data_IF_177045403564
#
_entry.id   IF_177045403564
#
_cell.length_a   1.000
_cell.length_b   1.000
_cell.length_c   1.000
_cell.angle_alpha   90.00
_cell.angle_beta   90.00
_cell.angle_gamma   90.00
#
_symmetry.space_group_name_H-M   'P 1'
#
loop_
_entity.id
_entity.type
_entity.pdbx_description
1 polymer ?
#
# COMPACT_ATOMS: atom_id res chain seq x y z
N UNK A 1 0.25 32.09 -28.60
CA UNK A 1 -0.81 31.47 -27.68
C UNK A 1 -0.35 30.14 -27.19
N UNK A 2 -1.32 30.12 -26.13
CA UNK A 2 -1.33 29.70 -24.87
C UNK A 2 -1.64 28.13 -25.66
N UNK A 3 -1.76 26.59 -24.84
CA UNK A 3 -1.49 26.57 -23.57
C UNK A 3 -0.54 25.04 -23.30
N UNK A 4 -0.16 25.34 -21.90
CA UNK A 4 0.60 24.27 -21.05
C UNK A 4 -0.41 23.26 -20.50
N UNK A 5 -0.73 21.99 -20.80
CA UNK A 5 -1.36 20.84 -19.48
C UNK A 5 -1.77 19.84 -19.87
N UNK A 6 -1.15 18.69 -19.40
CA UNK A 6 -2.28 17.79 -18.81
C UNK A 6 -0.87 16.48 -17.81
N UNK A 7 -1.46 17.48 -16.17
CA UNK A 7 -0.50 16.10 -15.31
C UNK A 7 -1.83 15.35 -15.15
N UNK A 8 -1.50 13.90 -15.10
CA UNK A 8 -2.03 12.68 -14.60
C UNK A 8 -2.51 12.91 -13.35
N UNK A 9 -3.77 13.08 -12.62
CA UNK A 9 -4.53 12.44 -12.02
C UNK A 9 -4.08 11.22 -10.79
N UNK A 10 -3.51 11.68 -9.92
CA UNK A 10 -3.43 11.00 -8.44
C UNK A 10 -4.86 10.21 -8.19
N UNK A 11 -5.60 9.21 -8.49
CA UNK A 11 -6.68 8.54 -7.50
C UNK A 11 -6.62 8.29 -6.80
N UNK A 12 -7.27 8.85 -5.49
CA UNK A 12 -6.64 8.79 -3.61
C UNK A 12 -8.44 7.94 -3.41
N UNK A 13 -8.27 6.82 -3.27
CA UNK A 13 -9.47 5.71 -2.54
C UNK A 13 -9.21 5.99 -1.17
N UNK A 14 -10.88 6.80 -0.85
CA UNK A 14 -10.69 6.68 0.22
C UNK A 14 -11.40 5.69 0.97
N UNK A 15 -10.94 4.72 1.47
CA UNK A 15 -11.19 3.39 2.38
C UNK A 15 -11.57 3.60 4.03
N UNK A 16 -12.94 4.35 4.61
CA UNK A 16 -13.17 4.44 5.75
C UNK A 16 -13.02 3.40 6.21
N UNK A 17 -12.37 3.72 7.69
CA UNK A 17 -12.61 2.75 8.69
C UNK A 17 -13.20 3.04 9.82
N UNK A 18 -14.54 2.83 10.05
CA UNK A 18 -15.04 2.83 11.43
C UNK A 18 -14.25 2.33 12.98
N UNK A 19 -13.54 2.74 13.80
CA UNK A 19 -13.05 2.51 14.95
C UNK A 19 -14.21 2.98 16.25
N UNK A 20 -14.77 2.07 16.52
CA UNK A 20 -15.64 2.50 17.58
C UNK A 20 -14.83 2.16 18.83
N UNK A 21 -14.62 3.57 19.96
CA UNK A 21 -13.96 2.93 21.24
C UNK A 21 -14.63 4.57 22.34
N UNK A 22 -14.88 3.70 22.85
CA UNK A 22 -15.41 4.27 24.37
C UNK A 22 -14.30 4.14 25.15
N UNK A 23 -14.01 5.48 26.05
CA UNK A 23 -12.98 5.25 27.10
C UNK A 23 -13.67 6.03 28.05
N UNK A 24 -14.26 5.49 28.83
CA UNK A 24 -14.76 5.80 30.42
C UNK A 24 -13.81 6.39 30.90
N UNK A 25 -13.66 7.47 31.68
CA UNK A 25 -12.78 8.37 32.70
C UNK A 25 -13.37 8.77 33.64
N UNK A 26 -13.88 7.89 34.88
CA UNK A 26 -14.31 8.44 36.07
C UNK A 26 -13.34 9.07 36.40
N UNK A 27 -13.39 10.14 37.23
CA UNK A 27 -12.13 11.02 37.96
C UNK A 27 -13.45 11.27 39.54
N UNK A 28 -13.43 10.06 40.50
CA UNK A 28 -13.63 10.32 42.03
C UNK A 28 -13.11 11.41 43.00
N UNK A 29 -13.38 12.14 43.92
CA UNK A 29 -13.00 13.05 44.80
C UNK A 29 -13.06 14.46 44.77
N UNK A 30 -13.50 15.05 45.84
CA UNK A 30 -14.21 15.15 46.93
C UNK A 30 -15.12 16.23 47.33
N UNK A 31 -16.28 15.70 47.81
CA UNK A 31 -17.24 16.63 48.05
C UNK A 31 -17.18 16.96 49.76
N UNK A 32 -16.40 17.32 50.80
CA UNK A 32 -16.80 17.70 51.97
C UNK A 32 -17.97 18.67 52.31
N UNK A 33 -18.88 18.47 53.34
CA UNK A 33 -19.77 19.16 53.69
C UNK A 33 -19.86 18.73 55.13
N UNK A 34 -20.99 19.89 55.91
CA UNK A 34 -21.42 20.97 55.80
C UNK A 34 -20.41 21.59 57.58
N UNK A 35 -21.02 23.07 57.64
CA UNK A 35 -21.33 23.59 58.91
C UNK A 35 -21.22 25.08 59.65
N UNK A 36 -21.56 26.07 59.21
CA UNK A 36 -21.49 26.68 60.71
C UNK A 36 -22.52 27.64 60.37
N UNK A 37 -23.60 27.54 61.18
CA UNK A 37 -25.08 28.60 61.70
C UNK A 37 -24.04 30.00 62.00
N UNK A 38 -25.18 31.34 61.34
CA UNK A 38 -25.60 32.15 62.19
C UNK A 38 -26.66 32.91 61.66
N UNK A 39 -28.16 32.66 62.31
CA UNK A 39 -29.20 33.97 62.46
C UNK A 39 -28.92 35.46 63.03
N UNK A 40 -29.09 36.33 62.08
CA UNK A 40 -29.61 37.29 62.71
C UNK A 40 -31.02 37.74 61.90
N UNK A 41 -31.72 38.19 63.32
CA UNK A 41 -33.53 38.61 63.18
C UNK A 41 -33.37 40.33 62.63
N UNK A 42 -33.99 40.89 61.92
CA UNK A 42 -35.22 42.08 62.52
C UNK A 42 -35.76 42.25 61.66
N UNK A 43 -37.25 42.12 61.67
CA UNK A 43 -38.30 42.98 60.96
C UNK A 43 -38.22 44.59 61.00
N UNK A 44 -38.55 45.25 59.91
CA UNK A 44 -39.35 46.59 59.52
C UNK A 44 -39.74 46.57 58.25
N UNK A 45 -40.84 47.63 58.34
CA UNK A 45 -41.33 47.76 56.76
C UNK A 45 -40.65 49.21 56.98
N UNK A 46 -39.89 49.38 55.39
CA UNK A 46 -40.12 50.62 54.62
C UNK A 46 -39.97 50.20 53.22
N UNK A 47 -40.78 50.79 52.68
CA UNK A 47 -40.60 51.42 51.21
C UNK A 47 -39.12 51.65 50.62
N UNK A 48 -38.22 51.28 50.27
CA UNK A 48 -37.50 51.82 49.30
C UNK A 48 -37.19 51.68 47.72
N UNK A 49 -37.44 52.94 47.05
CA UNK A 49 -36.87 52.85 46.08
C UNK A 49 -36.68 51.95 44.98
N UNK A 50 -37.45 52.08 43.55
CA UNK A 50 -37.11 51.42 42.18
C UNK A 50 -35.38 51.86 42.68
N UNK A 51 -34.64 50.44 43.01
CA UNK A 51 -33.28 50.15 42.52
C UNK A 51 -32.88 49.80 41.40
N UNK A 52 -32.33 50.53 40.06
CA UNK A 52 -31.81 50.26 38.50
C UNK A 52 -30.65 49.11 39.04
N UNK A 53 -30.30 48.33 40.37
CA UNK A 53 -29.46 47.76 40.01
C UNK A 53 -29.77 46.39 40.07
N UNK A 54 -31.40 46.06 40.70
CA UNK A 54 -31.88 44.29 39.97
C UNK A 54 -31.59 43.89 38.61
N UNK A 55 -31.67 45.05 37.68
CA UNK A 55 -31.70 44.82 36.28
C UNK A 55 -30.34 45.23 35.82
N UNK A 56 -29.31 46.24 36.00
CA UNK A 56 -28.00 45.57 36.25
C UNK A 56 -27.20 44.96 36.56
N UNK A 57 -27.82 44.14 37.00
CA UNK A 57 -26.99 43.46 37.83
C UNK A 57 -27.66 41.98 36.98
N UNK A 58 -28.66 41.62 36.71
CA UNK A 58 -28.77 40.67 35.86
C UNK A 58 -28.24 40.83 34.08
N UNK A 59 -27.89 42.10 33.79
CA UNK A 59 -27.71 42.33 32.60
C UNK A 59 -26.27 41.97 32.89
N UNK A 60 -25.38 42.23 33.82
CA UNK A 60 -23.57 41.81 33.91
C UNK A 60 -23.42 40.34 34.32
N UNK A 61 -24.71 39.49 34.98
CA UNK A 61 -24.33 37.87 34.98
C UNK A 61 -25.02 37.51 33.33
N UNK A 62 -25.86 38.18 32.85
CA UNK A 62 -26.01 37.22 31.52
C UNK A 62 -24.87 37.70 30.36
N UNK A 63 -24.05 38.66 30.47
CA UNK A 63 -22.80 39.11 29.62
C UNK A 63 -21.72 37.95 30.52
N UNK A 64 -22.01 37.39 31.75
CA UNK A 64 -20.62 36.75 32.16
C UNK A 64 -20.85 35.78 31.49
N UNK A 65 -22.14 35.24 31.87
CA UNK A 65 -22.96 33.65 31.17
C UNK A 65 -22.18 33.68 30.05
N UNK A 66 -22.80 34.52 29.18
CA UNK A 66 -22.54 34.37 27.31
C UNK A 66 -20.91 34.23 27.14
N UNK A 67 -20.17 35.19 27.86
CA UNK A 67 -18.24 35.14 27.75
C UNK A 67 -18.37 34.01 27.82
N UNK A 68 -18.20 32.96 29.59
CA UNK A 68 -18.41 31.92 29.70
C UNK A 68 -18.91 30.62 28.13
N UNK A 69 -19.80 30.56 28.11
CA UNK A 69 -20.22 29.86 27.02
C UNK A 69 -19.42 30.42 25.46
N UNK A 70 -19.28 31.29 25.13
CA UNK A 70 -18.25 31.26 24.28
C UNK A 70 -17.06 30.96 24.27
N UNK A 71 -16.09 30.87 25.48
CA UNK A 71 -15.20 30.13 25.62
C UNK A 71 -15.12 28.70 25.63
N UNK A 72 -16.49 28.06 26.06
CA UNK A 72 -16.15 26.83 26.24
C UNK A 72 -16.72 25.95 25.31
N UNK A 73 -17.16 27.21 24.25
CA UNK A 73 -17.23 26.42 22.69
C UNK A 73 -15.95 26.59 22.13
N UNK A 74 -15.46 27.87 22.37
CA UNK A 74 -14.15 28.33 21.50
C UNK A 74 -12.78 26.61 21.68
N UNK A 75 -12.87 26.58 23.41
CA UNK A 75 -11.98 25.40 23.82
C UNK A 75 -12.34 24.19 22.92
N UNK A 76 -13.69 24.13 23.13
CA UNK A 76 -14.05 22.52 22.23
C UNK A 76 -13.86 22.75 20.96
N UNK A 77 -14.15 23.77 20.05
CA UNK A 77 -13.64 23.97 18.93
C UNK A 77 -12.26 23.51 18.47
N UNK A 78 -11.09 24.08 19.65
CA UNK A 78 -9.73 23.92 19.48
C UNK A 78 -9.15 22.66 19.76
N UNK A 79 -10.38 21.86 20.90
CA UNK A 79 -9.68 20.67 21.60
C UNK A 79 -9.90 19.46 20.25
N UNK A 80 -11.39 19.76 19.32
CA UNK A 80 -11.66 18.70 18.41
C UNK A 80 -10.73 19.06 17.53
N UNK A 81 -10.21 20.31 16.78
CA UNK A 81 -9.47 20.48 15.61
C UNK A 81 -7.58 19.53 15.86
N UNK A 82 -7.13 19.91 17.14
CA UNK A 82 -5.78 19.04 18.04
C UNK A 82 -6.30 17.90 17.90
N UNK A 83 -7.49 16.98 18.18
CA UNK A 83 -7.80 15.77 18.38
C UNK A 83 -7.72 15.04 16.50
N UNK A 84 -8.35 16.04 15.62
CA UNK A 84 -8.14 15.62 13.87
C UNK A 84 -6.87 16.08 13.43
N UNK A 85 -6.12 16.90 14.17
CA UNK A 85 -4.66 17.03 13.46
C UNK A 85 -3.51 15.94 13.96
N UNK A 86 -3.85 15.69 15.14
CA UNK A 86 -3.18 14.54 15.39
C UNK A 86 -3.43 13.05 14.94
N UNK A 87 -5.03 12.45 15.15
CA UNK A 87 -5.45 11.10 14.13
C UNK A 87 -4.69 11.34 12.67
N UNK A 88 -5.01 12.41 11.94
CA UNK A 88 -4.43 12.69 10.82
C UNK A 88 -2.84 12.37 10.79
N UNK A 89 -1.79 13.24 11.25
CA UNK A 89 -0.58 12.99 11.69
C UNK A 89 -0.35 11.44 11.70
N UNK A 90 -0.81 10.71 12.63
CA UNK A 90 -0.87 9.63 13.65
C UNK A 90 -1.33 8.25 11.82
N UNK A 91 -2.16 8.76 10.84
CA UNK A 91 -2.55 8.07 10.17
C UNK A 91 -1.75 7.77 8.99
N UNK A 92 -1.37 9.01 8.65
CA UNK A 92 -0.32 9.15 8.00
C UNK A 92 1.48 9.02 8.07
N UNK A 93 2.01 8.56 9.30
CA UNK A 93 2.99 7.94 9.97
C UNK A 93 2.63 6.23 9.67
N UNK A 94 1.30 6.01 10.20
CA UNK A 94 0.62 4.39 9.79
C UNK A 94 1.06 4.17 8.53
N UNK A 95 0.90 4.90 7.44
CA UNK A 95 0.58 4.61 6.14
C UNK A 95 2.01 5.00 5.40
N UNK A 96 2.99 5.34 5.87
CA UNK A 96 4.36 5.67 5.28
C UNK A 96 5.14 4.14 6.12
N UNK A 97 4.63 3.59 7.50
CA UNK A 97 5.36 2.66 8.08
C UNK A 97 4.68 1.30 7.59
N UNK A 98 3.90 1.39 6.53
CA UNK A 98 2.87 -0.18 6.38
C UNK A 98 3.57 -0.45 4.49
N UNK A 99 3.79 1.30 3.70
CA UNK A 99 4.46 1.35 3.17
C UNK A 99 6.34 0.87 3.07
N UNK A 100 6.33 1.51 4.04
CA UNK A 100 8.09 0.81 4.27
C UNK A 100 8.02 -0.54 4.48
N UNK A 101 7.29 -1.05 5.68
CA UNK A 101 6.97 -2.74 5.81
C UNK A 101 7.27 -3.55 4.19
N UNK A 102 5.77 -3.11 3.69
CA UNK A 102 5.73 -3.75 2.67
C UNK A 102 6.92 -3.89 1.32
N UNK A 103 7.43 -2.69 1.34
CA UNK A 103 8.55 -2.39 0.40
C UNK A 103 9.94 -3.29 1.15
N UNK A 104 9.87 -3.33 2.10
CA UNK A 104 11.18 -4.41 3.30
C UNK A 104 10.92 -5.61 2.73
N UNK A 105 9.40 -6.02 3.04
CA UNK A 105 8.91 -7.52 2.72
C UNK A 105 9.48 -8.23 1.47
N UNK A 106 9.08 -6.95 0.60
CA UNK A 106 9.17 -7.13 -1.22
C UNK A 106 11.02 -7.69 -1.40
N UNK A 107 11.48 -6.57 -1.11
CA UNK A 107 12.86 -6.83 -0.95
C UNK A 107 13.63 -7.92 0.31
N UNK A 108 13.29 -8.40 1.03
CA UNK A 108 13.38 -9.92 1.69
C UNK A 108 12.63 -11.21 0.66
N UNK A 109 12.10 -10.85 0.39
CA UNK A 109 11.31 -12.17 -0.54
C UNK A 109 12.46 -12.22 -1.99
N UNK A 110 12.58 -10.99 -2.65
CA UNK A 110 13.65 -10.99 -3.59
C UNK A 110 15.10 -11.26 -3.56
N UNK A 111 15.40 -10.96 -1.67
CA UNK A 111 16.34 -11.30 -1.59
C UNK A 111 16.79 -12.91 -1.19
N UNK A 112 15.77 -13.71 -0.55
CA UNK A 112 16.05 -14.75 -0.18
C UNK A 112 15.55 -15.54 -1.77
N UNK A 113 14.75 -15.35 -2.77
CA UNK A 113 14.66 -15.69 -4.21
C UNK A 113 16.24 -15.34 -4.62
N UNK A 114 16.81 -14.21 -4.27
CA UNK A 114 18.27 -14.46 -5.03
C UNK A 114 18.89 -15.20 -4.49
N UNK A 115 18.93 -15.61 -3.36
CA UNK A 115 19.72 -16.82 -2.40
C UNK A 115 19.55 -17.95 -2.77
N UNK A 116 18.28 -18.69 -2.84
CA UNK A 116 17.83 -20.14 -3.53
C UNK A 116 18.39 -19.70 -5.00
N UNK A 117 18.80 -18.90 -5.67
CA UNK A 117 18.77 -18.76 -6.89
C UNK A 117 20.36 -19.18 -6.72
N UNK A 118 21.02 -18.72 -6.25
CA UNK A 118 22.56 -18.58 -5.71
C UNK A 118 22.80 -20.16 -5.71
N UNK A 119 22.02 -20.68 -4.75
CA UNK A 119 22.37 -21.91 -4.43
C UNK A 119 22.15 -23.07 -5.21
N UNK A 120 20.83 -22.58 -6.35
CA UNK A 120 20.49 -23.78 -7.48
C UNK A 120 21.85 -23.39 -8.63
N UNK A 121 22.31 -22.47 -8.60
CA UNK A 121 23.36 -22.50 -9.57
C UNK A 121 24.47 -23.09 -8.94
N UNK A 122 24.52 -23.18 -7.76
CA UNK A 122 25.99 -23.75 -7.27
C UNK A 122 25.73 -25.76 -7.36
N UNK A 123 24.54 -25.58 -7.66
CA UNK A 123 24.18 -26.86 -8.08
C UNK A 123 24.33 -27.48 -9.53
N UNK A 124 24.25 -26.14 -9.98
CA UNK A 124 24.47 -26.28 -11.64
C UNK A 124 25.34 -25.80 -12.59
N UNK A 125 26.63 -26.69 -12.50
CA UNK A 125 27.31 -26.24 -13.60
C UNK A 125 26.78 -27.16 -14.70
N UNK A 126 25.30 -26.93 -15.39
CA UNK A 126 25.22 -27.81 -17.06
C UNK A 126 25.93 -26.88 -17.80
N UNK A 127 27.16 -27.18 -18.22
CA UNK A 127 28.08 -26.50 -18.96
C UNK A 127 26.97 -26.11 -20.37
N UNK A 128 27.30 -25.31 -21.40
CA UNK A 128 26.67 -25.29 -22.38
C UNK A 128 26.63 -26.33 -23.42
N UNK A 129 25.89 -27.05 -23.98
CA UNK A 129 26.10 -28.33 -25.11
C UNK A 129 25.45 -27.94 -26.55
N UNK A 130 26.58 -28.38 -26.98
CA UNK A 130 26.07 -28.53 -28.80
C UNK A 130 24.30 -28.16 -29.03
N UNK A 131 23.58 -29.05 -28.30
CA UNK A 131 22.12 -28.91 -28.79
C UNK A 131 21.51 -29.48 -27.33
N UNK A 132 20.48 -29.41 -27.41
CA UNK A 132 19.18 -29.81 -26.84
C UNK A 132 17.96 -30.28 -27.41
N UNK A 133 17.23 -31.63 -26.75
CA UNK A 133 16.10 -32.36 -26.77
C UNK A 133 14.96 -31.77 -26.19
N UNK A 134 13.75 -31.15 -26.40
CA UNK A 134 12.65 -30.61 -25.96
C UNK A 134 12.76 -31.16 -24.41
N UNK A 135 12.77 -32.39 -24.55
CA UNK A 135 12.51 -33.07 -22.68
C UNK A 135 13.91 -32.52 -21.88
N UNK A 136 15.06 -32.69 -22.93
CA UNK A 136 15.67 -31.55 -21.66
C UNK A 136 16.06 -29.89 -21.47
N UNK A 137 15.14 -29.30 -22.63
CA UNK A 137 14.79 -27.97 -22.30
C UNK A 137 13.68 -27.73 -21.21
N UNK A 138 12.86 -29.11 -21.73
CA UNK A 138 11.48 -28.93 -20.71
C UNK A 138 12.26 -29.50 -18.74
N UNK A 139 12.96 -30.42 -18.97
CA UNK A 139 13.51 -30.50 -17.63
C UNK A 139 14.36 -29.30 -16.88
N UNK A 140 15.21 -28.29 -17.53
CA UNK A 140 15.64 -27.48 -17.48
C UNK A 140 14.78 -26.35 -17.16
N UNK A 141 13.70 -25.85 -17.96
CA UNK A 141 12.51 -25.17 -17.38
C UNK A 141 11.87 -25.59 -15.79
N UNK A 142 12.15 -27.20 -15.68
CA UNK A 142 11.05 -27.54 -14.13
C UNK A 142 12.66 -26.75 -13.39
N UNK A 143 13.50 -27.21 -13.21
CA UNK A 143 15.03 -26.18 -12.07
C UNK A 143 14.32 -24.72 -12.10
N UNK A 144 14.16 -23.99 -13.19
CA UNK A 144 14.38 -22.23 -13.17
C UNK A 144 12.63 -21.68 -12.66
N UNK A 145 11.90 -22.74 -13.18
CA UNK A 145 10.24 -22.16 -13.19
C UNK A 145 10.22 -22.16 -11.58
N UNK A 146 9.28 -21.41 -10.98
CA UNK A 146 8.77 -22.24 -9.59
C UNK A 146 7.49 -23.27 -9.56
N UNK A 147 7.43 -24.31 -9.25
CA UNK A 147 6.81 -25.45 -9.36
C UNK A 147 5.42 -25.54 -9.71
N UNK A 148 4.52 -24.24 -9.08
CA UNK A 148 3.19 -23.56 -9.26
C UNK A 148 2.81 -22.88 -10.22
N UNK A 149 3.63 -22.31 -10.95
CA UNK A 149 3.78 -21.36 -12.30
C UNK A 149 4.51 -22.55 -13.48
N UNK A 150 5.09 -23.44 -13.47
CA UNK A 150 5.56 -24.18 -14.76
C UNK A 150 4.36 -24.36 -15.31
N UNK A 151 3.14 -25.10 -15.19
CA UNK A 151 2.16 -25.04 -16.04
C UNK A 151 1.47 -24.02 -16.82
N UNK A 152 1.86 -22.98 -16.46
CA UNK A 152 1.47 -21.56 -16.87
C UNK A 152 2.52 -21.39 -18.01
N UNK A 153 3.75 -21.12 -17.34
CA UNK A 153 4.60 -21.10 -18.52
C UNK A 153 5.16 -22.51 -19.50
N UNK A 154 4.76 -23.24 -19.16
CA UNK A 154 4.54 -24.44 -20.27
C UNK A 154 3.96 -24.38 -21.50
N UNK A 155 2.16 -23.71 -21.14
CA UNK A 155 1.64 -23.87 -22.35
C UNK A 155 1.74 -22.37 -22.89
N UNK A 156 2.47 -21.60 -22.23
CA UNK A 156 2.94 -20.14 -23.33
C UNK A 156 4.18 -20.46 -24.14
N UNK A 157 5.15 -21.17 -23.89
CA UNK A 157 6.32 -21.37 -24.63
C UNK A 157 5.90 -22.82 -25.74
N UNK A 158 4.71 -23.83 -25.48
CA UNK A 158 4.53 -24.83 -26.40
C UNK A 158 3.93 -23.83 -27.28
N UNK A 159 2.96 -22.89 -27.13
CA UNK A 159 2.49 -21.76 -28.40
C UNK A 159 3.17 -21.24 -28.81
N UNK A 160 4.48 -20.38 -28.59
CA UNK A 160 5.53 -19.77 -28.78
C UNK A 160 6.38 -20.23 -30.05
N UNK A 161 6.70 -21.58 -29.77
CA UNK A 161 8.09 -22.54 -29.93
C UNK A 161 8.00 -23.71 -30.13
N UNK A 162 6.50 -24.26 -29.56
CA UNK A 162 6.77 -25.89 -29.34
C UNK A 162 8.23 -26.11 -29.01
N UNK A 163 8.79 -25.43 -27.54
CA UNK A 163 9.97 -25.79 -26.96
C UNK A 163 11.00 -25.86 -27.61
N UNK A 164 11.06 -25.52 -28.96
CA UNK A 164 12.07 -24.84 -30.01
C UNK A 164 13.05 -23.97 -29.23
N UNK A 165 14.02 -23.47 -28.56
CA UNK A 165 15.19 -22.89 -28.67
C UNK A 165 15.73 -21.94 -29.68
N UNK A 166 15.49 -22.77 -31.03
CA UNK A 166 15.90 -22.36 -31.83
C UNK A 166 15.00 -21.92 -32.81
N UNK A 167 14.05 -21.44 -32.08
CA UNK A 167 12.60 -21.19 -33.15
C UNK A 167 13.35 -19.51 -33.30
N UNK A 168 12.57 -19.76 -35.00
CA UNK A 168 12.80 -18.16 -35.13
C UNK A 168 11.48 -17.91 -36.41
N UNK A 169 11.00 -16.55 -36.05
CA UNK A 169 9.53 -15.82 -37.11
C UNK A 169 10.10 -15.61 -37.89
N UNK A 170 10.66 -15.92 -39.29
CA UNK A 170 10.78 -15.67 -40.49
C UNK A 170 10.34 -14.06 -40.47
N UNK A 171 9.28 -14.00 -40.34
CA UNK A 171 8.32 -12.33 -40.62
C UNK A 171 9.04 -11.48 -39.42
N UNK A 172 8.60 -11.62 -38.30
CA UNK A 172 8.63 -10.66 -37.54
C UNK A 172 10.13 -10.87 -37.03
N UNK A 173 11.34 -11.47 -36.72
CA UNK A 173 12.37 -11.95 -36.16
C UNK A 173 12.41 -12.63 -34.64
N UNK A 174 11.06 -12.65 -34.51
CA UNK A 174 11.45 -12.85 -33.23
C UNK A 174 11.89 -14.50 -32.90
N UNK A 175 12.75 -14.73 -31.90
CA UNK A 175 13.99 -15.62 -31.36
C UNK A 175 13.15 -16.26 -29.86
N UNK A 176 13.42 -18.06 -30.49
CA UNK A 176 13.62 -18.80 -28.73
C UNK A 176 12.26 -18.74 -28.43
N UNK A 177 12.43 -19.90 -27.21
CA UNK A 177 11.30 -20.23 -26.44
C UNK A 177 9.94 -19.53 -26.32
N UNK A 178 10.83 -18.08 -25.96
CA UNK A 178 9.28 -16.84 -25.83
C UNK A 178 9.60 -15.93 -26.79
N UNK A 179 10.02 -16.58 -28.25
CA UNK A 179 9.51 -15.44 -29.17
C UNK A 179 10.15 -14.34 -28.73
N UNK A 180 10.91 -14.06 -27.78
CA UNK A 180 11.34 -12.36 -27.91
C UNK A 180 11.90 -11.42 -29.14
N UNK A 181 11.61 -10.42 -29.26
CA UNK A 181 11.42 -9.45 -30.65
C UNK A 181 11.55 -7.81 -29.64
N UNK A 182 12.62 -7.70 -29.80
CA UNK A 182 14.43 -8.36 -30.90
C UNK A 182 14.79 -9.43 -29.85
N UNK A 183 15.18 -10.74 -30.09
CA UNK A 183 15.60 -11.39 -29.32
C UNK A 183 17.24 -11.38 -28.54
N UNK A 184 17.89 -10.40 -28.51
CA UNK A 184 19.00 -9.42 -28.31
C UNK A 184 18.61 -9.62 -27.18
N UNK A 185 17.23 -8.93 -26.88
CA UNK A 185 16.91 -8.72 -25.62
C UNK A 185 17.35 -9.52 -24.63
N UNK A 186 17.46 -10.69 -24.77
CA UNK A 186 18.18 -11.90 -23.53
C UNK A 186 19.74 -12.27 -23.35
N UNK A 187 20.20 -10.95 -24.10
CA UNK A 187 21.46 -11.03 -23.96
C UNK A 187 21.97 -10.31 -22.05
N UNK A 188 20.52 -9.67 -21.78
CA UNK A 188 20.47 -8.80 -20.59
C UNK A 188 20.66 -10.10 -19.50
N UNK A 189 20.63 -11.21 -19.72
CA UNK A 189 20.58 -12.34 -18.85
C UNK A 189 21.65 -13.23 -19.05
N UNK A 190 22.51 -13.65 -19.87
CA UNK A 190 23.85 -14.11 -20.37
C UNK A 190 24.32 -14.06 -22.32
N UNK A 191 25.35 -13.35 -22.53
CA UNK A 191 25.53 -13.76 -23.95
C UNK A 191 25.79 -14.88 -24.54
N UNK A 192 25.46 -15.95 -24.34
CA UNK A 192 24.90 -17.39 -24.77
C UNK A 192 23.60 -17.28 -25.23
N UNK A 193 22.59 -16.27 -24.96
CA UNK A 193 21.26 -16.63 -25.05
C UNK A 193 20.94 -17.09 -26.17
N UNK A 194 21.51 -16.97 -27.62
CA UNK A 194 20.71 -17.77 -28.92
C UNK A 194 20.55 -19.00 -28.62
N UNK A 195 21.96 -19.94 -27.90
CA UNK A 195 22.28 -21.23 -27.94
C UNK A 195 21.42 -21.93 -26.59
N UNK A 196 21.39 -21.62 -25.56
CA UNK A 196 21.75 -21.38 -24.20
C UNK A 196 19.52 -21.42 -24.01
N UNK A 197 19.42 -22.88 -23.86
CA UNK A 197 17.90 -22.73 -23.58
C UNK A 197 17.37 -21.98 -22.34
N UNK A 198 18.91 -22.43 -21.32
CA UNK A 198 18.60 -21.94 -19.62
C UNK A 198 18.50 -20.64 -19.75
N UNK A 199 19.40 -19.92 -20.84
CA UNK A 199 19.78 -17.99 -20.61
C UNK A 199 18.18 -17.82 -21.11
N UNK A 200 17.55 -18.08 -21.89
CA UNK A 200 15.96 -17.76 -22.65
C UNK A 200 15.09 -18.25 -21.97
N UNK A 201 14.77 -19.07 -20.75
CA UNK A 201 14.00 -19.22 -19.50
C UNK A 201 14.19 -18.34 -18.74
N UNK A 202 15.15 -18.17 -18.19
CA UNK A 202 15.13 -17.04 -17.37
C UNK A 202 14.94 -15.93 -17.67
N UNK A 203 15.25 -15.29 -18.89
CA UNK A 203 15.11 -14.44 -19.18
C UNK A 203 13.63 -14.35 -19.69
N UNK A 204 12.75 -15.15 -20.22
CA UNK A 204 11.18 -14.90 -20.19
C UNK A 204 10.75 -15.92 -18.70
N UNK A 205 11.31 -16.12 -17.92
CA UNK A 205 10.78 -15.98 -16.34
C UNK A 205 10.56 -14.80 -15.75
N UNK A 206 11.65 -13.74 -15.84
CA UNK A 206 11.88 -12.29 -15.37
C UNK A 206 11.05 -11.08 -16.43
N UNK A 207 10.88 -11.33 -17.44
CA UNK A 207 9.79 -11.02 -18.47
C UNK A 207 8.13 -11.18 -18.21
N UNK A 208 8.02 -12.03 -17.86
CA UNK A 208 7.00 -12.25 -17.39
C UNK A 208 6.68 -11.98 -15.97
N UNK A 209 7.49 -11.92 -15.10
CA UNK A 209 7.25 -11.33 -14.01
C UNK A 209 7.23 -10.04 -13.58
N UNK A 210 7.91 -9.16 -14.35
CA UNK A 210 7.93 -7.53 -14.59
C UNK A 210 6.93 -7.10 -15.44
N UNK A 211 5.96 -7.96 -16.53
CA UNK A 211 4.90 -7.58 -17.15
C UNK A 211 3.81 -7.85 -16.88
N UNK A 212 3.45 -9.15 -15.89
CA UNK A 212 2.17 -9.70 -15.23
C UNK A 212 2.39 -10.00 -13.95
N UNK A 213 3.40 -9.89 -13.08
CA UNK A 213 3.50 -10.14 -12.17
C UNK A 213 3.83 -11.75 -11.91
N UNK A 214 3.64 -12.76 -12.85
CA UNK A 214 4.03 -14.15 -12.85
C UNK A 214 3.34 -15.28 -14.06
N UNK A 215 4.18 -15.80 -14.57
CA UNK A 215 3.55 -16.81 -15.84
C UNK A 215 2.38 -16.82 -15.74
N UNK A 216 1.64 -17.30 -14.75
CA UNK A 216 0.14 -17.55 -14.67
C UNK A 216 -0.77 -16.32 -15.25
N UNK A 217 0.27 -14.86 -14.58
CA UNK A 217 -0.70 -13.69 -14.69
C UNK A 217 -0.48 -13.43 -16.25
N UNK A 218 1.23 -13.99 -17.20
CA UNK A 218 1.27 -14.02 -18.34
C UNK A 218 0.44 -14.99 -19.19
N UNK A 219 0.00 -16.12 -18.60
CA UNK A 219 -0.92 -16.88 -19.31
C UNK A 219 -2.37 -16.50 -19.57
N UNK A 220 -2.81 -16.01 -18.13
CA UNK A 220 -4.28 -15.23 -18.22
C UNK A 220 -4.51 -14.23 -19.61
N UNK A 221 -3.71 -13.83 -19.52
CA UNK A 221 -3.10 -12.35 -20.14
C UNK A 221 -3.26 -12.94 -21.77
N UNK A 222 -2.52 -14.46 -22.13
CA UNK A 222 -2.22 -14.90 -23.25
C UNK A 222 -4.02 -15.81 -23.89
N UNK A 223 -4.31 -15.88 -23.31
CA UNK A 223 -5.27 -16.22 -23.58
C UNK A 223 -6.97 -15.55 -23.63
N UNK A 224 -6.48 -14.27 -23.19
CA UNK A 224 -7.66 -13.09 -23.40
C UNK A 224 -6.97 -12.73 -25.05
N UNK A 225 -5.98 -12.36 -25.15
CA UNK A 225 -5.03 -11.52 -26.27
C UNK A 225 -4.39 -12.21 -27.43
N UNK A 226 -3.96 -13.65 -27.05
CA UNK A 226 -3.44 -14.28 -28.25
C UNK A 226 -1.90 -13.93 -28.12
N UNK A 227 -1.48 -13.31 -27.14
CA UNK A 227 0.44 -12.67 -26.81
C UNK A 227 0.37 -12.38 -25.91
N UNK A 228 1.52 -11.87 -24.84
CA UNK A 228 2.41 -11.66 -23.95
C UNK A 228 3.22 -10.91 -24.00
#
# INVERSE_FOLDING_TARGET
>A
MSRISVRGLAVASATAVTAVGAVSGVASGSTGQPSIDAEATASDSTLLADIPAGQQAQVQTASLTQQADAQAIAADASAKKDAEEAARKQAAKDAVAKQKAAADAKKRKEAAEAASRSETRAAVSLAPQSSYTVAEVQAIARQIIPSGQFQCFSNIVDHESTWNYRAQNPSSGAYGLVQSLPGSKMASVGADWQTNPATQIKWGLNYMNDRYGSPCGAWSYWQAHGNY
#
